data_IF_074568045879
#
_entry.id   IF_074568045879
#
_cell.length_a   1.000
_cell.length_b   1.000
_cell.length_c   1.000
_cell.angle_alpha   90.00
_cell.angle_beta   90.00
_cell.angle_gamma   90.00
#
_symmetry.space_group_name_H-M   'P 1'
#
loop_
_entity.id
_entity.type
_entity.pdbx_description
1 polymer ?
#
# COMPACT_ATOMS: atom_id res chain seq x y z
N UNK A 1 -22.29 2.04 -3.99
CA UNK A 1 -20.77 1.81 -4.03
C UNK A 1 -19.75 2.98 -3.80
N UNK A 2 -18.92 3.66 -2.58
CA UNK A 2 -19.08 4.69 -2.64
C UNK A 2 -18.24 5.36 -3.38
N UNK A 3 -18.23 6.93 -4.06
CA UNK A 3 -16.73 6.68 -5.13
C UNK A 3 -16.01 8.04 -4.15
N UNK A 4 -14.56 8.04 -4.78
CA UNK A 4 -14.20 9.21 -4.17
C UNK A 4 -13.72 10.12 -4.68
N UNK A 5 -14.24 11.61 -4.15
CA UNK A 5 -14.16 12.68 -4.60
C UNK A 5 -12.46 12.76 -4.56
N UNK A 6 -11.95 12.63 -3.55
CA UNK A 6 -10.48 12.89 -3.27
C UNK A 6 -9.72 11.47 -2.13
N UNK A 7 -8.85 11.50 -2.38
CA UNK A 7 -7.97 10.22 -1.39
C UNK A 7 -6.28 10.64 -1.96
N UNK A 8 -6.15 11.37 -0.50
CA UNK A 8 -5.02 11.96 -0.64
C UNK A 8 -3.76 10.92 0.44
N UNK A 9 -2.85 10.22 -0.33
CA UNK A 9 -1.74 9.59 0.33
C UNK A 9 -0.69 10.19 0.79
N UNK A 10 -0.30 10.65 2.00
CA UNK A 10 0.86 10.61 2.51
C UNK A 10 1.90 10.12 3.43
N UNK A 11 3.06 9.80 3.01
CA UNK A 11 3.80 8.43 3.34
C UNK A 11 4.99 9.23 3.98
N UNK A 12 5.74 8.87 4.95
CA UNK A 12 6.67 9.38 5.62
C UNK A 12 7.74 7.99 5.58
N UNK A 13 8.67 7.85 5.03
CA UNK A 13 9.50 6.45 5.31
C UNK A 13 10.70 7.15 6.44
N UNK A 14 10.97 6.46 7.60
CA UNK A 14 12.02 6.07 8.46
C UNK A 14 12.86 5.47 8.21
N UNK A 15 13.91 5.70 7.23
CA UNK A 15 14.97 5.18 6.77
C UNK A 15 15.70 4.31 8.44
N UNK A 16 15.14 3.32 9.11
CA UNK A 16 15.43 2.39 10.47
C UNK A 16 16.81 1.57 9.76
N UNK A 17 16.62 0.88 8.52
CA UNK A 17 17.35 0.19 8.08
C UNK A 17 19.14 0.56 8.30
N UNK A 18 19.23 1.63 7.94
CA UNK A 18 20.61 2.76 8.56
C UNK A 18 20.85 2.99 9.96
N UNK A 19 20.35 2.29 10.63
CA UNK A 19 20.49 2.00 12.27
C UNK A 19 20.02 0.98 12.70
N UNK A 20 20.40 -0.63 11.66
CA UNK A 20 21.15 -1.39 12.58
C UNK A 20 19.51 -2.97 11.94
N UNK A 21 18.26 -2.10 11.82
CA UNK A 21 17.44 -3.21 11.32
C UNK A 21 17.24 -3.35 9.93
N UNK A 22 16.73 -4.45 9.55
CA UNK A 22 16.52 -5.10 8.75
C UNK A 22 15.27 -4.74 7.47
N UNK A 23 14.85 -3.34 7.96
CA UNK A 23 13.77 -2.89 7.20
C UNK A 23 13.53 -1.23 7.49
N UNK A 24 13.12 -0.71 6.77
CA UNK A 24 12.55 0.66 6.84
C UNK A 24 11.30 0.65 7.50
N UNK A 25 10.93 1.59 7.96
CA UNK A 25 9.38 1.78 8.47
C UNK A 25 8.44 3.00 7.57
N UNK A 26 7.49 2.67 6.80
CA UNK A 26 6.83 3.42 6.24
C UNK A 26 6.09 3.81 7.31
N UNK A 27 5.45 5.53 7.15
CA UNK A 27 3.85 5.80 8.09
C UNK A 27 3.49 6.38 7.01
N UNK A 28 2.23 5.61 6.79
CA UNK A 28 1.06 6.07 5.51
C UNK A 28 0.20 7.03 6.39
N UNK A 29 -0.53 8.25 6.39
CA UNK A 29 -1.58 8.55 6.22
C UNK A 29 -2.47 9.17 5.42
N UNK A 30 -3.82 9.00 5.62
CA UNK A 30 -4.58 9.14 4.05
C UNK A 30 -5.99 9.79 4.16
N UNK A 31 -6.13 11.04 4.31
CA UNK A 31 -7.53 11.40 3.91
C UNK A 31 -8.87 10.77 2.51
N UNK A 32 -9.91 10.34 2.83
CA UNK A 32 -10.20 9.31 2.15
C UNK A 32 -11.92 10.55 2.08
N UNK A 33 -12.16 11.08 0.73
CA UNK A 33 -13.31 11.89 1.11
C UNK A 33 -14.59 10.85 -0.26
N UNK A 34 -15.46 10.41 0.03
CA UNK A 34 -16.81 10.01 -1.05
C UNK A 34 -18.18 11.18 -1.48
N UNK A 35 -18.56 10.47 -1.87
CA UNK A 35 -19.70 10.98 -2.23
C UNK A 35 -20.94 10.78 -1.71
N UNK A 36 -21.15 9.79 -0.88
CA UNK A 36 -21.64 8.62 -0.10
C UNK A 36 -21.00 8.24 1.13
N UNK A 37 -21.82 8.05 2.24
CA UNK A 37 -20.74 7.17 3.34
C UNK A 37 -20.81 5.50 2.93
N UNK A 38 -19.58 5.39 3.68
CA UNK A 38 -19.18 3.97 3.22
C UNK A 38 -19.91 2.68 4.48
N UNK A 39 -20.39 2.28 3.78
CA UNK A 39 -21.35 1.29 4.88
C UNK A 39 -20.28 0.93 5.63
N UNK A 40 -20.55 0.57 6.78
CA UNK A 40 -19.89 -0.39 7.64
C UNK A 40 -19.82 -1.73 7.85
N UNK A 41 -20.40 -2.51 6.61
CA UNK A 41 -20.73 -3.69 6.04
C UNK A 41 -19.09 -3.55 5.50
N UNK A 42 -18.19 -2.93 5.20
CA UNK A 42 -16.72 -3.19 4.17
C UNK A 42 -15.95 -3.00 5.56
N UNK A 43 -14.86 -3.80 5.51
CA UNK A 43 -14.12 -4.07 6.28
C UNK A 43 -12.47 -4.26 5.61
N UNK A 44 -11.67 -3.55 5.86
CA UNK A 44 -10.33 -3.64 4.74
C UNK A 44 -9.18 -3.98 6.15
N UNK A 45 -8.87 -4.92 5.62
CA UNK A 45 -7.02 -5.29 6.65
C UNK A 45 -5.91 -4.16 5.97
N UNK A 46 -5.88 -3.98 7.17
CA UNK A 46 -4.82 -2.27 7.36
C UNK A 46 -3.58 -3.03 7.94
N UNK A 47 -2.55 -2.95 6.94
CA UNK A 47 -1.04 -3.22 7.28
C UNK A 47 -0.77 -2.49 8.95
N UNK A 48 -0.07 -2.75 9.60
CA UNK A 48 0.22 -2.72 10.94
C UNK A 48 1.55 -3.07 11.69
N UNK A 49 2.38 -2.57 12.40
CA UNK A 49 3.89 -2.80 13.21
C UNK A 49 3.73 -3.98 14.08
N UNK A 50 2.80 -5.04 14.16
CA UNK A 50 2.70 -5.53 15.48
C UNK A 50 2.45 -6.89 15.13
N UNK A 51 3.93 -7.86 15.68
CA UNK A 51 3.69 -9.19 16.08
C UNK A 51 2.77 -10.19 14.99
N UNK A 52 3.75 -10.39 13.81
CA UNK A 52 3.49 -11.39 13.02
C UNK A 52 4.82 -12.05 12.97
N UNK A 53 4.26 -13.32 13.36
CA UNK A 53 4.94 -14.32 13.88
C UNK A 53 6.29 -14.57 12.55
N UNK A 54 7.78 -14.95 13.15
CA UNK A 54 8.53 -14.86 12.52
C UNK A 54 8.73 -15.77 11.43
N UNK A 55 8.20 -16.85 11.63
CA UNK A 55 7.48 -18.03 10.10
C UNK A 55 6.58 -17.34 9.27
N UNK A 56 5.65 -16.31 9.26
CA UNK A 56 4.60 -15.74 8.55
C UNK A 56 5.62 -14.52 7.68
N UNK A 57 6.79 -14.08 8.88
CA UNK A 57 7.06 -12.49 8.23
C UNK A 57 8.39 -13.26 7.48
N UNK A 58 8.98 -14.36 7.42
CA UNK A 58 9.71 -14.89 6.52
C UNK A 58 9.37 -15.47 5.11
N UNK A 59 7.77 -15.52 4.92
CA UNK A 59 6.99 -15.31 3.63
C UNK A 59 6.55 -14.17 2.97
N UNK A 60 6.74 -12.98 3.78
CA UNK A 60 6.35 -11.65 3.62
C UNK A 60 7.66 -10.42 3.58
N UNK A 61 8.74 -11.34 3.94
CA UNK A 61 10.25 -10.62 3.85
C UNK A 61 10.95 -10.23 2.74
N UNK A 62 9.71 -10.77 1.33
CA UNK A 62 10.88 -10.46 -0.43
C UNK A 62 11.21 -9.04 -0.50
N UNK A 63 9.98 -8.11 0.15
CA UNK A 63 10.25 -6.79 -0.07
C UNK A 63 9.57 -6.69 -1.63
N UNK A 64 8.94 -7.10 -2.46
CA UNK A 64 7.86 -7.99 -3.50
C UNK A 64 6.43 -7.91 -3.14
N UNK A 65 6.17 -8.32 -2.06
CA UNK A 65 4.68 -8.70 -1.73
C UNK A 65 4.20 -7.38 -1.10
N UNK A 66 2.81 -6.93 -2.21
CA UNK A 66 2.33 -5.36 -1.79
C UNK A 66 1.69 -6.01 -0.73
N UNK A 67 2.15 -4.75 0.04
CA UNK A 67 1.74 -4.57 1.66
C UNK A 67 1.22 -3.15 1.67
N UNK A 68 -0.45 -3.18 1.05
CA UNK A 68 -1.12 -1.96 1.45
C UNK A 68 -2.86 -2.35 1.90
N UNK A 69 -3.43 -1.38 2.21
CA UNK A 69 -4.89 -1.77 2.80
C UNK A 69 -5.82 -2.34 1.41
N UNK A 70 -6.24 -3.21 1.73
CA UNK A 70 -7.13 -4.27 0.43
C UNK A 70 -8.75 -4.55 1.64
N UNK A 71 -9.60 -4.57 0.60
CA UNK A 71 -10.77 -5.22 1.28
C UNK A 71 -11.15 -6.87 1.82
N UNK A 72 -11.28 -7.00 3.12
CA UNK A 72 -11.21 -8.12 3.78
C UNK A 72 -12.23 -9.36 2.68
N UNK A 73 -13.07 -9.00 2.03
CA UNK A 73 -13.67 -9.83 1.47
C UNK A 73 -13.02 -10.39 -0.18
N UNK A 74 -11.98 -9.46 -0.62
CA UNK A 74 -11.49 -9.72 -1.68
C UNK A 74 -10.51 -10.34 -1.34
N UNK A 75 -9.82 -10.17 -0.36
CA UNK A 75 -8.54 -11.06 0.23
C UNK A 75 -9.16 -12.54 0.71
N UNK A 76 -10.28 -12.53 1.25
CA UNK A 76 -10.88 -13.83 1.38
C UNK A 76 -11.10 -14.77 -0.14
N UNK A 77 -12.01 -14.10 -0.76
CA UNK A 77 -12.66 -14.33 -2.09
C UNK A 77 -11.21 -15.37 -3.08
N UNK A 78 -10.29 -14.21 -2.71
CA UNK A 78 -8.79 -14.68 -3.49
C UNK A 78 -8.21 -15.87 -3.00
N UNK A 79 -8.31 -16.17 -2.13
CA UNK A 79 -7.89 -18.15 -1.17
C UNK A 79 -9.02 -19.11 -1.85
N UNK A 80 -9.96 -18.75 -2.52
CA UNK A 80 -10.81 -20.12 -2.75
C UNK A 80 -10.34 -20.94 -3.22
N UNK A 81 -9.29 -21.21 -3.79
CA UNK A 81 -7.98 -22.14 -4.35
C UNK A 81 -7.20 -22.79 -4.62
N UNK A 82 -7.18 -22.74 -2.41
CA UNK A 82 -6.29 -23.67 -1.37
C UNK A 82 -6.09 -25.10 -1.58
N UNK A 83 -7.33 -25.27 -1.45
CA UNK A 83 -7.99 -26.93 -1.73
C UNK A 83 -7.65 -27.55 -3.21
N UNK A 84 -8.07 -27.13 -4.21
CA UNK A 84 -7.39 -27.51 -5.27
C UNK A 84 -5.86 -27.42 -5.51
N UNK A 85 -5.59 -25.96 -5.47
CA UNK A 85 -3.86 -26.13 -5.42
C UNK A 85 -3.04 -27.17 -4.79
N UNK A 86 -3.86 -27.28 -3.56
CA UNK A 86 -2.95 -28.22 -3.01
C UNK A 86 -3.00 -29.78 -3.66
N UNK A 87 -4.50 -30.10 -3.80
CA UNK A 87 -4.67 -31.55 -4.68
C UNK A 87 -4.12 -31.78 -6.36
N UNK A 88 -3.79 -30.44 -7.05
CA UNK A 88 -3.19 -30.40 -8.32
C UNK A 88 -1.36 -30.00 -8.12
N UNK A 89 -1.11 -30.64 -7.16
CA UNK A 89 0.70 -30.13 -6.64
C UNK A 89 0.97 -28.56 -7.36
N UNK A 90 -0.02 -27.26 -7.83
CA UNK A 90 -0.27 -25.87 -8.16
C UNK A 90 0.71 -25.20 -6.80
N UNK A 91 2.08 -25.31 -7.00
CA UNK A 91 3.26 -24.68 -5.90
C UNK A 91 2.62 -23.48 -6.09
N UNK A 92 2.65 -22.76 -6.64
CA UNK A 92 2.77 -20.93 -7.27
C UNK A 92 1.46 -20.50 -7.18
N UNK A 93 0.25 -20.81 -7.20
CA UNK A 93 -0.62 -20.49 -6.94
C UNK A 93 -1.00 -20.89 -5.07
N UNK A 94 -0.39 -21.95 -4.65
CA UNK A 94 -0.79 -22.20 -3.14
C UNK A 94 -0.15 -21.33 -2.53
N UNK A 95 1.12 -20.58 -2.66
CA UNK A 95 1.77 -20.06 -1.99
C UNK A 95 1.27 -18.55 -2.24
N UNK A 96 0.78 -17.98 -3.21
CA UNK A 96 -0.32 -16.96 -3.33
C UNK A 96 -1.10 -16.87 -2.43
N UNK A 97 -2.25 -17.94 -2.52
CA UNK A 97 -3.28 -18.06 -1.25
C UNK A 97 -2.50 -18.08 0.09
N UNK A 98 -1.35 -18.41 0.48
CA UNK A 98 -0.60 -18.39 1.51
C UNK A 98 -0.51 -16.97 2.33
N UNK A 99 0.26 -16.26 0.95
CA UNK A 99 0.61 -15.02 1.39
C UNK A 99 -1.28 -14.72 1.78
N UNK A 100 -1.68 -14.10 0.78
CA UNK A 100 -2.89 -13.72 1.22
C UNK A 100 -3.81 -13.96 2.46
N UNK A 101 -3.66 -15.32 3.07
CA UNK A 101 -3.91 -15.42 4.14
C UNK A 101 -3.41 -15.05 5.21
N UNK A 102 -1.97 -15.05 5.25
CA UNK A 102 -1.13 -14.69 6.26
C UNK A 102 -1.51 -13.30 6.21
N UNK A 103 -1.42 -12.52 5.12
CA UNK A 103 -2.09 -10.33 4.99
C UNK A 103 -3.20 -10.22 5.94
N UNK A 104 -4.44 -11.35 5.62
CA UNK A 104 -5.64 -11.04 6.10
C UNK A 104 -5.35 -11.18 7.87
N UNK A 105 -4.55 -12.31 8.07
CA UNK A 105 -4.52 -12.74 9.58
C UNK A 105 -3.42 -11.99 10.13
N UNK A 106 -2.63 -11.31 9.77
CA UNK A 106 -1.38 -10.38 10.27
C UNK A 106 -1.56 -8.84 10.53
N UNK A 107 -2.77 -8.60 9.58
CA UNK A 107 -3.95 -7.01 9.59
C UNK A 107 -4.30 -6.56 10.37
N UNK A 108 -4.92 -5.57 10.51
CA UNK A 108 -5.92 -5.10 11.34
C UNK A 108 -6.77 -4.94 10.68
N UNK A 109 -7.54 -5.93 10.80
CA UNK A 109 -9.14 -5.55 9.90
C UNK A 109 -9.88 -4.93 10.77
N UNK A 110 -10.24 -4.10 10.20
CA UNK A 110 -11.38 -2.91 10.63
C UNK A 110 -12.25 -2.00 9.50
N UNK A 111 -13.51 -1.79 9.67
CA UNK A 111 -14.09 -0.32 9.17
C UNK A 111 -14.14 0.55 9.25
N UNK A 112 -13.71 1.28 7.87
CA UNK A 112 -14.04 3.09 7.89
C UNK A 112 -14.74 3.32 8.76
N UNK A 113 -14.03 4.32 10.28
CA UNK A 113 -14.88 5.21 10.83
C UNK A 113 -14.64 6.98 10.22
N UNK A 114 -16.11 7.60 10.04
CA UNK A 114 -15.93 8.60 9.86
C UNK A 114 -15.52 9.49 10.70
N UNK A 115 -14.77 10.44 10.14
CA UNK A 115 -14.56 12.17 10.94
C UNK A 115 -15.31 12.73 11.73
N UNK A 116 -15.18 12.83 13.08
CA UNK A 116 -16.70 13.78 13.73
C UNK A 116 -17.15 14.38 12.96
N UNK A 117 -18.46 14.41 12.94
CA UNK A 117 -19.61 15.26 12.13
C UNK A 117 -19.42 15.24 10.39
N UNK A 118 -18.74 14.20 10.36
CA UNK A 118 -18.78 13.76 8.86
C UNK A 118 -18.84 12.49 8.06
N UNK A 119 -20.01 12.26 7.34
CA UNK A 119 -20.29 10.74 7.31
C UNK A 119 -19.66 10.67 6.25
N UNK A 120 -18.60 11.27 5.17
CA UNK A 120 -18.13 11.10 3.86
C UNK A 120 -16.75 11.33 3.74
N UNK A 121 -15.72 11.78 4.90
CA UNK A 121 -14.79 11.68 5.03
C UNK A 121 -14.05 10.78 6.25
N UNK A 122 -12.64 10.21 5.47
CA UNK A 122 -12.19 9.43 6.71
C UNK A 122 -10.83 9.37 6.86
N UNK A 123 -9.86 9.21 7.81
CA UNK A 123 -8.50 9.66 7.84
C UNK A 123 -8.15 8.12 8.98
N UNK A 124 -7.48 7.55 8.00
CA UNK A 124 -6.86 6.43 7.98
C UNK A 124 -5.30 6.60 8.27
N UNK A 125 -4.05 6.24 9.06
CA UNK A 125 -3.19 6.41 9.65
C UNK A 125 -2.55 4.52 10.08
N UNK A 126 -1.66 4.43 9.30
CA UNK A 126 -0.84 3.18 9.94
C UNK A 126 0.68 3.32 9.41
N UNK A 127 1.43 2.47 9.87
CA UNK A 127 2.41 2.26 9.63
C UNK A 127 3.07 0.98 10.09
N UNK A 128 3.76 0.45 9.00
CA UNK A 128 4.23 -1.15 8.59
C UNK A 128 6.11 -0.96 8.14
N UNK A 129 6.82 -2.21 8.19
CA UNK A 129 8.05 -2.46 8.34
C UNK A 129 8.49 -2.71 6.09
N UNK A 130 8.83 -1.85 6.00
CA UNK A 130 9.58 -2.13 4.57
C UNK A 130 10.83 -3.15 4.41
N UNK A 131 10.47 -4.12 4.09
CA UNK A 131 11.98 -4.81 3.83
C UNK A 131 12.37 -4.87 2.27
N UNK A 132 13.47 -4.91 2.08
CA UNK A 132 14.79 -4.68 0.88
C UNK A 132 14.62 -5.62 0.00
N UNK A 133 14.14 -5.37 -1.21
CA UNK A 133 13.95 -6.42 -2.09
C UNK A 133 15.20 -6.77 -2.80
N UNK A 134 16.21 -5.53 -2.57
CA UNK A 134 17.56 -5.95 -2.87
C UNK A 134 18.44 -5.46 -2.27
N UNK A 135 19.41 -5.75 -1.82
CA UNK A 135 20.37 -5.07 -0.46
C UNK A 135 20.43 -3.27 -1.24
N UNK A 136 20.36 -2.42 -0.30
CA UNK A 136 20.05 -1.16 0.11
C UNK A 136 18.79 -0.77 -0.63
N UNK A 137 18.18 -1.62 -1.32
CA UNK A 137 16.89 -1.34 -2.33
C UNK A 137 15.43 -2.13 -1.49
N UNK A 138 14.77 -0.74 -2.16
CA UNK A 138 12.63 -0.54 -0.85
C UNK A 138 12.27 -0.57 -2.18
N UNK A 139 11.09 -1.28 -1.99
CA UNK A 139 9.67 -0.31 -2.97
C UNK A 139 8.76 -0.27 -1.54
N UNK A 140 7.98 1.04 -1.91
CA UNK A 140 6.78 1.48 -1.25
C UNK A 140 5.50 1.28 -2.41
N UNK A 141 5.02 0.18 -2.46
CA UNK A 141 3.25 -0.18 -2.90
C UNK A 141 2.31 0.44 -2.30
N UNK A 142 1.71 1.28 -3.11
CA UNK A 142 -0.08 1.55 -2.86
C UNK A 142 -0.95 1.37 -3.70
N UNK A 143 -2.03 0.79 -3.53
CA UNK A 143 -3.21 0.83 -4.33
C UNK A 143 -4.08 1.95 -4.22
N UNK A 144 -4.60 2.48 -5.56
CA UNK A 144 -5.38 4.05 -5.44
C UNK A 144 -6.46 3.89 -6.16
N UNK A 145 -7.79 3.71 -6.33
CA UNK A 145 -8.42 3.91 -4.77
C UNK A 145 -8.65 2.95 -4.14
N UNK A 146 -8.86 2.81 -2.72
CA UNK A 146 -9.16 1.69 -2.17
C UNK A 146 -9.55 0.58 -2.61
N UNK A 147 -9.23 -0.28 -2.21
CA UNK A 147 -9.98 -1.68 -3.25
C UNK A 147 -11.36 -1.66 -2.49
N UNK A 148 -12.14 -1.89 -3.57
CA UNK A 148 -13.48 -1.82 -2.97
C UNK A 148 -14.52 -0.50 -2.68
N UNK A 149 -13.66 0.76 -3.42
CA UNK A 149 -14.29 1.92 -3.37
C UNK A 149 -13.57 2.37 -5.29
N UNK A 150 -14.93 2.86 -6.03
CA UNK A 150 -14.65 3.49 -7.38
C UNK A 150 -14.04 4.99 -7.21
N UNK A 151 -13.60 5.94 -8.22
CA UNK A 151 -13.40 7.49 -8.20
C UNK A 151 -14.63 7.91 -8.98
N UNK A 152 -15.16 9.17 -8.72
CA UNK A 152 -16.15 9.77 -9.33
C UNK A 152 -15.70 10.48 -10.27
N UNK A 153 -16.30 10.73 -11.39
CA UNK A 153 -16.13 11.97 -12.34
C UNK A 153 -15.29 13.31 -11.98
N UNK A 154 -14.51 13.10 -12.33
CA UNK A 154 -13.92 14.56 -11.78
C UNK A 154 -12.86 14.35 -10.23
N UNK A 155 -13.38 13.19 -9.39
CA UNK A 155 -12.55 12.75 -8.43
C UNK A 155 -10.89 12.69 -8.37
N UNK A 156 -10.21 12.67 -7.53
CA UNK A 156 -8.35 12.69 -7.14
C UNK A 156 -8.23 11.97 -6.39
N UNK A 157 -6.93 11.21 -6.84
CA UNK A 157 -5.86 10.57 -6.18
C UNK A 157 -4.51 11.37 -6.20
N UNK A 158 -4.33 11.30 -4.80
CA UNK A 158 -3.16 11.59 -4.79
C UNK A 158 -2.03 11.40 -4.24
N UNK A 159 -1.12 10.89 -4.61
CA UNK A 159 -0.25 10.59 -3.24
C UNK A 159 1.47 11.51 -3.50
N UNK A 160 2.32 11.36 -2.16
CA UNK A 160 3.03 12.26 -1.94
C UNK A 160 4.25 11.01 -0.82
N UNK A 161 5.30 10.51 -0.89
CA UNK A 161 5.99 10.24 -0.50
C UNK A 161 7.18 10.74 0.26
N UNK A 162 7.95 11.01 0.89
CA UNK A 162 9.02 11.43 1.35
C UNK A 162 9.90 10.32 1.89
N UNK A 163 10.65 10.34 1.05
CA UNK A 163 12.05 9.27 1.13
C UNK A 163 12.61 9.97 2.41
N UNK A 164 14.06 8.33 2.49
CA UNK A 164 14.62 8.63 4.17
C UNK A 164 15.29 9.44 3.91
N UNK A 165 16.06 10.37 4.73
CA UNK A 165 17.60 10.83 4.58
C UNK A 165 18.96 10.15 3.98
N UNK A 166 19.42 10.60 2.82
CA UNK A 166 20.18 10.40 2.00
C UNK A 166 19.92 8.84 1.05
N UNK A 167 18.69 8.88 0.99
CA UNK A 167 17.83 8.22 -0.31
C UNK A 167 17.69 8.58 -1.50
N UNK A 168 17.80 7.75 -2.53
CA UNK A 168 18.00 8.31 -4.18
C UNK A 168 16.99 7.87 -4.52
N UNK A 169 16.27 8.71 -5.15
CA UNK A 169 14.68 7.62 -6.23
C UNK A 169 15.62 7.11 -7.13
N UNK A 170 14.70 5.96 -7.68
CA UNK A 170 15.09 5.14 -8.89
C UNK A 170 13.60 5.68 -9.69
N UNK A 171 13.92 6.50 -10.89
CA UNK A 171 12.91 6.65 -11.49
C UNK A 171 12.50 5.59 -12.85
N UNK A 172 13.62 4.99 -12.94
CA UNK A 172 13.22 3.65 -13.98
C UNK A 172 12.44 2.50 -13.50
N UNK A 173 12.09 2.65 -12.36
CA UNK A 173 11.14 1.47 -10.95
C UNK A 173 10.42 2.32 -10.83
N UNK A 174 10.16 3.47 -10.37
CA UNK A 174 9.04 4.57 -9.83
C UNK A 174 8.33 4.92 -10.86
N UNK A 175 7.07 4.07 -10.53
CA UNK A 175 5.56 4.17 -11.75
C UNK A 175 4.45 4.40 -10.84
N UNK A 176 3.33 4.73 -11.92
CA UNK A 176 2.23 4.36 -11.48
C UNK A 176 1.55 3.95 -12.32
N UNK A 177 1.13 2.37 -12.29
CA UNK A 177 0.58 1.42 -13.65
C UNK A 177 -1.00 1.06 -13.50
N UNK A 178 -1.44 0.94 -14.33
CA UNK A 178 -2.99 0.19 -14.24
C UNK A 178 -2.64 -1.24 -14.31
N UNK A 179 -4.07 -2.26 -14.01
CA UNK A 179 -3.80 -3.89 -13.91
C UNK A 179 -3.44 -4.05 -15.02
N UNK A 180 -3.44 -3.71 -16.07
CA UNK A 180 -2.65 -4.00 -17.56
C UNK A 180 -1.01 -3.82 -17.68
N UNK A 181 -0.73 -2.61 -16.39
CA UNK A 181 0.99 -2.40 -16.02
C UNK A 181 1.10 -0.97 -17.70
N UNK A 182 0.01 -0.63 -17.89
CA UNK A 182 -0.01 1.01 -18.68
C UNK A 182 0.41 1.87 -17.43
N UNK A 183 1.65 2.54 -17.92
CA UNK A 183 1.57 4.11 -17.30
C UNK A 183 0.48 4.70 -17.37
N UNK A 184 0.20 5.34 -16.14
CA UNK A 184 -1.17 5.93 -16.23
C UNK A 184 -1.36 7.81 -15.59
N UNK A 185 0.21 7.88 -14.98
CA UNK A 185 0.60 9.42 -14.83
C UNK A 185 1.99 9.35 -14.51
N UNK A 186 2.60 10.28 -14.71
CA UNK A 186 3.91 10.68 -14.44
C UNK A 186 4.06 11.16 -12.60
N UNK A 187 5.68 10.78 -12.41
CA UNK A 187 5.93 11.04 -10.98
C UNK A 187 6.58 12.65 -11.30
N UNK A 188 6.27 13.32 -10.25
CA UNK A 188 7.19 14.01 -9.74
C UNK A 188 8.30 14.35 -8.60
N UNK A 189 9.66 14.49 -9.00
CA UNK A 189 10.41 13.90 -8.05
C UNK A 189 11.26 15.21 -7.94
N UNK A 190 10.81 15.65 -6.48
CA UNK A 190 11.72 16.81 -5.62
C UNK A 190 12.79 16.90 -4.69
N UNK A 191 13.68 17.59 -4.68
CA UNK A 191 14.63 17.82 -3.75
C UNK A 191 14.64 18.61 -2.51
N UNK A 192 14.38 17.95 -1.17
CA UNK A 192 14.83 19.08 0.17
C UNK A 192 16.17 19.36 0.14
N UNK A 193 16.63 19.89 -0.34
CA UNK A 193 18.82 19.98 -0.35
C UNK A 193 18.90 20.25 1.31
N UNK A 194 18.36 20.97 1.94
CA UNK A 194 19.00 21.02 3.47
C UNK A 194 18.59 20.13 4.64
N UNK A 195 17.99 19.21 4.04
CA UNK A 195 17.13 18.41 5.07
C UNK A 195 17.92 16.67 4.20
N UNK A 196 18.44 16.66 2.94
CA UNK A 196 19.20 15.75 1.95
C UNK A 196 18.11 14.61 1.64
N UNK A 197 16.47 15.40 1.47
CA UNK A 197 15.67 13.96 1.15
C UNK A 197 15.36 14.37 -0.06
N UNK A 198 14.32 13.09 -0.56
CA UNK A 198 13.44 13.17 -1.94
C UNK A 198 12.27 13.54 -1.79
N UNK A 199 11.16 14.06 -2.11
CA UNK A 199 10.22 14.03 -2.57
C UNK A 199 9.44 13.36 -3.58
N UNK A 200 8.39 12.59 -3.75
CA UNK A 200 8.22 12.00 -5.13
C UNK A 200 6.40 11.85 -4.78
N UNK A 201 5.83 12.76 -6.12
CA UNK A 201 4.53 12.77 -5.71
C UNK A 201 3.81 12.63 -6.82
N UNK A 202 2.77 11.93 -7.37
CA UNK A 202 1.18 11.93 -8.01
C UNK A 202 0.36 12.83 -7.66
N UNK A 203 -0.11 12.55 -9.41
CA UNK A 203 -1.78 13.23 -9.05
C UNK A 203 -2.75 12.37 -10.08
N UNK A 204 -3.33 11.92 -10.37
CA UNK A 204 -4.39 11.00 -11.46
C UNK A 204 -6.05 10.84 -10.95
N UNK A 205 -6.23 10.54 -11.99
CA UNK A 205 -7.93 10.49 -11.99
C UNK A 205 -8.44 9.04 -12.63
N UNK A 206 -7.38 7.99 -12.50
CA UNK A 206 -7.47 6.17 -13.02
C UNK A 206 -7.05 5.53 -11.74
N UNK A 207 -7.44 4.16 -11.57
CA UNK A 207 -6.76 3.19 -10.64
C UNK A 207 -5.09 2.68 -10.91
N UNK A 208 -4.34 3.16 -10.46
CA UNK A 208 -2.93 2.69 -10.27
C UNK A 208 -2.52 2.30 -9.35
N UNK A 209 -1.68 1.18 -9.03
CA UNK A 209 -0.41 0.67 -8.37
C UNK A 209 0.46 1.37 -8.77
N UNK A 210 0.77 1.91 -7.48
CA UNK A 210 1.91 3.03 -7.58
C UNK A 210 3.22 2.07 -6.59
N UNK A 211 4.42 2.19 -7.53
CA UNK A 211 5.39 1.67 -6.78
C UNK A 211 6.48 2.90 -6.59
N UNK A 212 7.11 2.97 -5.66
CA UNK A 212 8.50 3.96 -5.44
C UNK A 212 9.54 3.58 -4.93
N UNK A 213 10.69 3.19 -5.94
CA UNK A 213 11.73 2.75 -5.53
C UNK A 213 12.64 3.45 -4.84
N UNK A 214 13.09 3.38 -3.83
CA UNK A 214 14.59 4.46 -3.69
C UNK A 214 15.57 3.37 -3.33
N UNK A 215 16.69 3.78 -2.86
CA UNK A 215 17.67 3.43 -2.51
C UNK A 215 18.71 4.27 -1.72
N UNK A 216 20.07 3.93 -0.86
CA UNK A 216 20.84 4.24 0.17
C UNK A 216 22.44 4.22 -1.01
#
# INVERSE_FOLDING_TARGET
MPNIILQDVNTVVHGTSRHGLDYDIAHVTMLIQTDEPISTDYEWAIPHIEDIPSKAIALLKDGKTPIYPMLKSKLRQDINSFSENVDTNNMTELLDDIEKALMLTCMHVTPLEPLENNNCRYLVSYKYRLYPVETDNFEFKVLLPFDGLGICNGGKLQLTLIAPIGATINPTITDAKDFNGQSVADETITQICNVNKNIVSFEIQQDPIFTIRYNY
#
